data_IF_911848094501
#
_entry.id   IF_911848094501
#
_cell.length_a   1.000
_cell.length_b   1.000
_cell.length_c   1.000
_cell.angle_alpha   90.00
_cell.angle_beta   90.00
_cell.angle_gamma   90.00
#
_symmetry.space_group_name_H-M   'P 1'
#
loop_
_entity.id
_entity.type
_entity.pdbx_description
1 polymer ?
#
# COMPACT_ATOMS: atom_id res chain seq x y z
N UNK A 1 22.97 -1.79 25.87
CA UNK A 1 24.02 -2.94 24.81
C UNK A 1 23.10 -3.67 23.70
N UNK A 2 22.78 -3.72 22.79
CA UNK A 2 22.40 -4.21 22.16
C UNK A 2 22.51 -5.47 22.21
N UNK A 3 21.45 -6.45 22.25
CA UNK A 3 21.75 -8.07 22.14
C UNK A 3 21.64 -9.15 21.11
N UNK A 4 22.11 -9.94 20.71
CA UNK A 4 22.28 -10.67 19.35
C UNK A 4 20.33 -11.26 19.50
N UNK A 5 19.93 -11.32 20.25
CA UNK A 5 18.48 -11.37 20.21
C UNK A 5 17.53 -10.08 19.22
N UNK A 6 17.67 -9.00 20.13
CA UNK A 6 17.60 -7.61 19.20
C UNK A 6 17.56 -7.49 18.01
N UNK A 7 18.83 -8.14 17.55
CA UNK A 7 19.70 -7.62 16.19
C UNK A 7 18.60 -8.76 15.67
N UNK A 8 18.18 -10.15 16.01
CA UNK A 8 17.35 -10.84 15.28
C UNK A 8 16.05 -10.57 14.48
N UNK A 9 15.41 -10.08 16.10
CA UNK A 9 14.22 -9.55 15.79
C UNK A 9 13.86 -8.51 14.64
N UNK A 10 14.83 -7.10 14.88
CA UNK A 10 14.76 -6.14 14.22
C UNK A 10 15.57 -6.63 12.43
N UNK A 11 16.44 -7.21 12.42
CA UNK A 11 16.52 -7.65 11.18
C UNK A 11 15.45 -8.55 10.46
N UNK A 12 14.68 -9.36 11.07
CA UNK A 12 13.30 -10.15 10.57
C UNK A 12 12.14 -9.41 9.98
N UNK A 13 11.67 -8.24 10.84
CA UNK A 13 10.90 -7.42 10.81
C UNK A 13 11.43 -6.42 9.28
N UNK A 14 12.93 -6.28 9.20
CA UNK A 14 12.98 -5.31 8.16
C UNK A 14 12.92 -6.38 6.71
N UNK A 15 13.20 -7.39 6.92
CA UNK A 15 13.02 -8.31 6.11
C UNK A 15 11.40 -8.72 5.40
N UNK A 16 10.93 -8.47 6.60
CA UNK A 16 9.29 -8.94 6.30
C UNK A 16 8.82 -7.17 5.66
N UNK A 17 9.22 -6.37 6.27
CA UNK A 17 8.95 -5.01 5.31
C UNK A 17 9.45 -4.68 3.95
N UNK A 18 10.85 -5.67 3.60
CA UNK A 18 11.30 -5.61 2.60
C UNK A 18 10.12 -6.31 1.26
N UNK A 19 9.67 -7.48 2.00
CA UNK A 19 8.94 -8.29 1.21
C UNK A 19 7.94 -7.74 0.69
N UNK A 20 7.20 -6.83 1.79
CA UNK A 20 5.96 -6.40 1.89
C UNK A 20 5.97 -5.38 0.71
N UNK A 21 7.10 -4.12 0.58
CA UNK A 21 7.33 -3.35 -0.44
C UNK A 21 7.61 -4.42 -1.62
N UNK A 22 8.20 -5.32 -2.17
CA UNK A 22 8.19 -6.36 -3.32
C UNK A 22 6.88 -6.62 -4.00
N UNK A 23 5.66 -7.39 -2.92
CA UNK A 23 4.86 -7.34 -3.24
C UNK A 23 3.77 -6.32 -3.55
N UNK A 24 3.93 -5.39 -2.77
CA UNK A 24 3.29 -4.14 -3.67
C UNK A 24 3.94 -3.73 -4.81
N UNK A 25 5.16 -3.61 -5.09
CA UNK A 25 5.88 -3.46 -6.57
C UNK A 25 5.46 -4.39 -6.95
N UNK A 26 5.39 -5.08 -7.02
CA UNK A 26 5.09 -6.78 -7.80
C UNK A 26 3.33 -6.26 -8.25
N UNK A 27 2.94 -6.49 -7.89
CA UNK A 27 1.17 -5.45 -7.52
C UNK A 27 0.81 -4.61 -9.00
N UNK A 28 2.31 -3.37 -8.83
CA UNK A 28 1.83 -2.19 -9.36
C UNK A 28 2.66 -2.50 -10.31
N UNK A 29 3.43 -2.77 -10.83
CA UNK A 29 4.18 -3.32 -12.26
C UNK A 29 3.38 -4.47 -12.81
N UNK A 30 2.54 -5.58 -12.13
CA UNK A 30 1.61 -5.90 -12.82
C UNK A 30 0.49 -5.46 -13.30
N UNK A 31 -0.32 -4.64 -12.96
CA UNK A 31 -1.05 -3.66 -13.05
C UNK A 31 -0.62 -2.45 -13.70
N UNK A 32 0.23 -2.03 -14.27
CA UNK A 32 0.67 -1.21 -15.05
C UNK A 32 0.78 -1.68 -16.12
N UNK A 33 1.54 -2.82 -15.93
CA UNK A 33 1.60 -3.04 -17.63
C UNK A 33 0.25 -3.88 -18.35
N UNK A 34 -0.63 -4.68 -17.20
CA UNK A 34 -2.04 -5.02 -18.12
C UNK A 34 -2.27 -3.41 -18.25
N UNK A 35 -2.85 -2.61 -17.64
CA UNK A 35 -3.85 -1.74 -17.98
C UNK A 35 -3.10 -0.83 -18.89
N UNK A 36 -1.67 -0.76 -18.86
CA UNK A 36 -1.05 0.20 -19.87
C UNK A 36 -1.39 -0.60 -21.47
N UNK A 37 -1.47 -1.89 -21.53
CA UNK A 37 -1.82 -2.73 -22.71
C UNK A 37 -3.53 -2.50 -22.96
N UNK A 38 -4.52 -2.39 -22.25
CA UNK A 38 -5.47 -2.72 -22.30
C UNK A 38 -6.01 -1.00 -22.28
N UNK A 39 -5.61 0.22 -22.18
CA UNK A 39 -6.12 1.31 -22.26
C UNK A 39 -5.81 1.69 -23.54
N UNK A 40 -4.41 1.62 -24.13
CA UNK A 40 -4.50 1.87 -25.70
C UNK A 40 -4.98 0.93 -26.67
N UNK A 41 -6.03 0.23 -25.99
CA UNK A 41 -6.57 -0.78 -26.84
C UNK A 41 -8.06 -0.53 -27.15
N UNK A 42 -8.32 -0.81 -25.92
CA UNK A 42 -10.00 -0.08 -25.80
C UNK A 42 -10.26 1.09 -25.63
N UNK A 43 -12.08 1.29 -26.48
CA UNK A 43 -12.44 2.56 -26.85
C UNK A 43 -13.08 3.57 -25.76
N UNK A 44 -12.74 4.55 -25.77
CA UNK A 44 -12.96 5.67 -24.99
C UNK A 44 -13.97 5.83 -24.35
N UNK A 45 -15.04 5.53 -25.00
CA UNK A 45 -16.69 5.37 -24.78
C UNK A 45 -16.80 3.95 -23.75
N UNK A 46 -16.10 3.12 -23.53
CA UNK A 46 -15.88 2.00 -22.80
C UNK A 46 -15.89 2.34 -21.18
N UNK A 47 -16.55 1.39 -20.12
CA UNK A 47 -16.19 1.70 -18.75
C UNK A 47 -14.36 1.26 -19.24
N UNK A 48 -14.28 -0.48 -19.66
CA UNK A 48 -13.05 -0.78 -19.98
C UNK A 48 -11.60 -0.27 -19.87
N UNK A 49 -12.44 0.94 -20.65
CA UNK A 49 -11.25 1.84 -20.94
C UNK A 49 -10.39 2.68 -20.07
N UNK A 50 -11.81 3.56 -19.48
CA UNK A 50 -12.35 3.92 -17.77
C UNK A 50 -11.10 3.41 -16.76
N UNK A 51 -11.90 1.99 -17.07
CA UNK A 51 -10.92 0.94 -15.23
C UNK A 51 -9.68 1.31 -15.60
N UNK A 52 -9.14 0.98 -16.73
CA UNK A 52 -7.29 0.92 -17.36
C UNK A 52 -6.82 2.21 -17.31
N UNK A 53 -7.71 2.91 -17.54
CA UNK A 53 -7.13 4.46 -17.66
C UNK A 53 -6.93 4.86 -16.04
N UNK A 54 -7.35 4.38 -14.88
CA UNK A 54 -7.46 4.78 -13.50
C UNK A 54 -6.73 4.47 -13.28
N UNK A 55 -6.85 2.85 -13.81
CA UNK A 55 -5.50 1.96 -12.59
C UNK A 55 -3.93 2.88 -13.52
N UNK A 56 -4.14 3.04 -14.51
CA UNK A 56 -2.69 3.84 -14.93
C UNK A 56 -2.28 5.24 -14.35
N UNK A 57 -3.15 5.68 -14.26
CA UNK A 57 -3.11 7.08 -13.64
C UNK A 57 -3.06 6.65 -11.88
N UNK A 58 -3.58 5.71 -10.98
CA UNK A 58 -2.65 5.39 -9.72
C UNK A 58 -1.64 5.15 -9.57
N UNK A 59 -1.05 4.30 -10.64
CA UNK A 59 0.11 3.96 -10.38
C UNK A 59 1.07 4.82 -10.33
N UNK A 60 1.06 5.59 -11.21
CA UNK A 60 1.51 6.93 -11.31
C UNK A 60 1.68 7.81 -10.12
N UNK A 61 0.71 8.35 -9.47
CA UNK A 61 0.56 8.29 -8.29
C UNK A 61 1.14 7.57 -7.56
N UNK A 62 1.43 6.10 -7.35
CA UNK A 62 2.52 5.76 -7.04
C UNK A 62 3.28 5.46 -7.13
N UNK A 63 3.98 5.75 -8.12
CA UNK A 63 5.68 6.15 -8.45
C UNK A 63 6.02 6.93 -8.27
N UNK A 64 5.20 8.18 -8.11
CA UNK A 64 5.65 9.63 -8.00
C UNK A 64 5.97 9.34 -6.05
N UNK A 65 4.73 9.06 -5.32
CA UNK A 65 5.20 8.70 -4.08
C UNK A 65 6.22 7.99 -3.53
N UNK A 66 6.90 6.46 -4.46
CA UNK A 66 7.73 5.66 -4.18
C UNK A 66 9.01 6.52 -4.19
N UNK A 67 9.24 7.55 -5.63
CA UNK A 67 10.37 8.24 -5.74
C UNK A 67 10.16 9.51 -4.75
N UNK A 68 9.47 10.08 -4.10
CA UNK A 68 9.15 10.77 -3.13
C UNK A 68 10.15 10.25 -1.93
N UNK A 69 9.57 9.06 -1.07
CA UNK A 69 9.97 8.21 -0.69
C UNK A 69 11.32 8.10 -0.37
N UNK A 70 11.92 7.30 -1.21
CA UNK A 70 13.22 7.23 -1.62
C UNK A 70 14.33 8.23 -1.50
N UNK A 71 13.82 9.70 -2.07
CA UNK A 71 14.71 11.00 -1.81
C UNK A 71 14.43 11.22 -0.41
N UNK A 72 13.29 10.92 0.65
CA UNK A 72 13.82 11.04 1.51
C UNK A 72 13.79 9.87 2.91
N UNK A 73 14.16 8.85 2.58
CA UNK A 73 14.90 7.47 3.03
C UNK A 73 16.27 8.04 3.80
N UNK A 74 16.14 7.27 4.80
CA UNK A 74 17.91 7.96 5.27
C UNK A 74 18.51 6.11 6.06
N UNK A 75 19.27 5.95 4.98
CA UNK A 75 19.54 4.52 5.19
C UNK A 75 20.07 3.61 6.38
N UNK A 76 20.37 5.29 6.78
CA UNK A 76 21.37 4.39 8.39
C UNK A 76 20.60 3.95 9.48
N UNK A 77 19.30 3.79 9.74
CA UNK A 77 18.28 4.09 10.42
C UNK A 77 17.93 2.63 11.50
N UNK A 78 18.53 1.16 10.68
CA UNK A 78 18.06 0.00 11.42
C UNK A 78 19.35 -0.41 12.46
N UNK A 79 20.78 -0.42 11.62
CA UNK A 79 21.67 -0.94 12.62
C UNK A 79 22.02 -0.13 13.74
N UNK A 80 21.92 -1.22 14.88
CA UNK A 80 22.39 -0.78 16.72
C UNK A 80 20.99 0.55 17.02
N UNK A 81 20.02 0.20 16.55
CA UNK A 81 18.93 0.61 16.94
C UNK A 81 19.06 -0.08 18.86
N UNK A 82 18.47 0.84 19.90
CA UNK A 82 18.31 0.54 21.22
C UNK A 82 17.26 -0.37 21.20
N UNK A 83 16.65 -0.77 22.31
CA UNK A 83 14.86 -1.50 22.46
C UNK A 83 14.24 -0.31 22.71
N UNK A 84 14.29 0.82 23.20
CA UNK A 84 13.49 1.98 22.98
C UNK A 84 13.25 2.27 21.74
N UNK A 85 14.33 2.42 20.43
CA UNK A 85 14.24 2.79 19.39
C UNK A 85 13.35 1.96 18.67
N UNK A 86 13.56 0.88 19.02
CA UNK A 86 12.91 -0.41 17.93
C UNK A 86 11.53 -0.67 18.91
N UNK A 87 11.20 -0.48 19.52
CA UNK A 87 9.68 -0.13 19.94
C UNK A 87 9.13 1.15 19.32
N UNK A 88 9.92 2.27 19.52
CA UNK A 88 9.47 3.21 18.72
C UNK A 88 9.33 2.81 17.38
N UNK A 89 10.01 2.67 16.60
CA UNK A 89 10.00 2.55 15.34
C UNK A 89 8.46 1.28 14.96
N UNK A 90 8.53 0.43 15.33
CA UNK A 90 8.07 -0.58 15.35
C UNK A 90 6.03 -0.23 15.73
N UNK A 91 6.10 0.35 16.44
CA UNK A 91 4.68 1.52 16.70
C UNK A 91 4.56 2.36 15.71
N UNK A 92 5.59 3.10 15.14
CA UNK A 92 5.27 3.95 14.05
C UNK A 92 5.32 3.00 13.05
N UNK A 93 5.57 1.94 12.55
CA UNK A 93 5.18 0.86 11.14
C UNK A 93 4.04 0.41 11.13
N UNK A 94 3.36 0.32 12.56
CA UNK A 94 1.93 -0.47 12.95
C UNK A 94 1.12 0.62 12.98
N UNK A 95 1.21 2.37 13.21
CA UNK A 95 0.15 3.32 12.82
C UNK A 95 0.21 3.85 11.96
N UNK A 96 1.50 4.01 10.62
CA UNK A 96 1.53 4.03 9.67
C UNK A 96 0.20 2.62 8.43
N UNK A 97 0.63 1.81 8.99
CA UNK A 97 -0.40 0.66 8.44
C UNK A 97 -1.88 0.54 8.51
N UNK A 98 -2.09 0.92 9.37
CA UNK A 98 -3.27 1.37 10.52
C UNK A 98 -3.97 3.04 9.72
N UNK A 99 -3.32 3.65 9.93
CA UNK A 99 -3.67 4.78 8.77
C UNK A 99 -3.99 4.34 7.03
N UNK A 100 -2.92 3.27 6.34
CA UNK A 100 -2.83 3.32 5.32
C UNK A 100 -4.89 2.40 4.66
N UNK A 101 -4.67 1.58 5.84
CA UNK A 101 -5.71 0.70 6.13
C UNK A 101 -7.23 1.53 6.33
N UNK A 102 -7.35 2.55 6.93
CA UNK A 102 -8.26 3.72 6.82
C UNK A 102 -8.56 4.29 5.56
N UNK A 103 -7.20 4.70 5.13
CA UNK A 103 -7.62 5.56 3.55
C UNK A 103 -8.05 4.42 2.47
N UNK A 104 -8.04 3.14 2.54
CA UNK A 104 -8.13 2.27 1.72
C UNK A 104 -9.86 2.07 1.94
N UNK A 105 -10.14 1.93 3.02
CA UNK A 105 -11.65 1.78 3.02
C UNK A 105 -12.49 3.07 2.56
N UNK A 106 -11.34 4.35 2.80
CA UNK A 106 -12.39 5.68 2.30
C UNK A 106 -11.96 5.49 0.63
N UNK A 107 -10.87 5.30 -0.03
CA UNK A 107 -11.33 4.72 -1.25
C UNK A 107 -12.03 3.95 -1.78
N UNK A 108 -12.52 2.90 -1.27
CA UNK A 108 -13.65 1.76 -1.85
C UNK A 108 -14.53 2.80 -1.24
N UNK A 109 -14.99 3.38 -0.27
CA UNK A 109 -16.11 4.42 -0.28
C UNK A 109 -16.39 5.41 -1.02
N UNK A 110 -15.09 5.74 -1.95
CA UNK A 110 -15.48 6.85 -2.87
C UNK A 110 -15.84 6.10 -4.54
N UNK A 111 -14.56 4.92 -4.41
CA UNK A 111 -14.94 4.15 -5.48
C UNK A 111 -16.55 3.71 -6.07
N UNK A 112 -17.06 2.89 -4.70
CA UNK A 112 -18.93 2.64 -4.20
C UNK A 112 -19.41 4.08 -4.92
N UNK A 113 -18.98 4.92 -4.38
CA UNK A 113 -20.14 6.66 -4.29
C UNK A 113 -20.02 7.08 -5.53
N UNK A 114 -18.54 7.11 -6.61
CA UNK A 114 -18.98 6.81 -7.94
C UNK A 114 -19.62 6.19 -8.63
N UNK A 115 -19.62 4.82 -8.45
CA UNK A 115 -20.78 3.49 -9.54
C UNK A 115 -21.92 4.04 -8.71
N UNK A 116 -22.72 4.82 -7.66
CA UNK A 116 -23.50 4.89 -7.52
C UNK A 116 -23.94 6.08 -8.28
N UNK A 117 -23.19 6.96 -8.92
CA UNK A 117 -22.94 8.43 -9.37
C UNK A 117 -23.24 8.03 -10.37
N UNK A 118 -23.05 7.05 -11.66
CA UNK A 118 -22.76 6.73 -12.53
C UNK A 118 -23.71 6.60 -13.55
N UNK A 119 -25.26 6.60 -13.19
CA UNK A 119 -26.10 6.43 -14.04
C UNK A 119 -26.45 7.63 -14.38
N UNK A 120 -26.37 8.54 -13.97
CA UNK A 120 -27.04 9.96 -13.73
C UNK A 120 -25.72 11.15 -14.22
N UNK A 121 -24.51 10.50 -14.64
CA UNK A 121 -23.63 11.61 -15.06
C UNK A 121 -23.73 11.29 -16.43
N UNK A 122 -22.78 12.95 -17.47
CA UNK A 122 -22.89 12.77 -18.46
C UNK A 122 -21.79 11.77 -19.60
N UNK A 123 -21.15 11.24 -18.42
CA UNK A 123 -19.95 9.87 -18.71
C UNK A 123 -20.30 8.80 -18.20
N UNK A 124 -21.35 7.95 -17.70
CA UNK A 124 -21.68 6.78 -16.83
C UNK A 124 -20.35 5.87 -17.23
N UNK A 125 -19.97 5.62 -18.17
CA UNK A 125 -18.84 5.02 -18.46
C UNK A 125 -17.53 5.20 -18.07
N UNK A 126 -17.30 6.20 -17.88
CA UNK A 126 -16.20 6.77 -16.88
C UNK A 126 -16.35 6.57 -15.44
N UNK A 127 -17.52 7.10 -15.17
CA UNK A 127 -17.23 6.80 -13.59
C UNK A 127 -17.89 5.46 -13.05
N UNK A 128 -18.15 4.95 -13.80
CA UNK A 128 -18.29 3.12 -13.60
C UNK A 128 -16.76 2.77 -13.49
N UNK A 129 -16.00 3.26 -15.05
CA UNK A 129 -14.84 2.46 -14.90
C UNK A 129 -13.83 3.02 -13.99
N UNK A 130 -13.66 4.35 -13.35
CA UNK A 130 -12.91 4.68 -12.59
C UNK A 130 -14.08 4.40 -11.31
N UNK A 131 -14.83 4.10 -10.99
CA UNK A 131 -15.62 3.71 -9.58
C UNK A 131 -14.68 2.33 -9.09
N UNK A 132 -15.08 1.20 -10.41
CA UNK A 132 -14.34 -0.12 -9.95
C UNK A 132 -12.90 -0.28 -9.91
N UNK A 133 -11.80 0.48 -10.69
CA UNK A 133 -10.59 0.33 -10.56
C UNK A 133 -10.05 1.60 -9.04
N UNK A 134 -10.85 2.09 -8.84
CA UNK A 134 -10.66 2.79 -7.44
C UNK A 134 -10.98 1.97 -6.16
N UNK A 135 -12.25 1.23 -6.45
CA UNK A 135 -12.85 0.11 -6.04
C UNK A 135 -11.47 -1.35 -5.62
N UNK A 136 -11.05 -1.78 -6.66
CA UNK A 136 -10.64 -2.91 -6.91
C UNK A 136 -9.19 -2.32 -6.39
N UNK A 137 -8.42 -1.10 -6.43
CA UNK A 137 -7.13 -0.67 -5.81
C UNK A 137 -7.36 -0.55 -4.12
N UNK A 138 -8.51 0.04 -3.60
CA UNK A 138 -8.75 0.42 -2.01
C UNK A 138 -9.04 -0.89 -1.39
N UNK A 139 -10.14 -2.15 -2.27
CA UNK A 139 -9.63 -3.67 -1.74
C UNK A 139 -8.30 -4.26 -1.44
N UNK A 140 -7.59 -4.40 -2.63
CA UNK A 140 -6.46 -5.07 -2.69
C UNK A 140 -5.24 -4.04 -1.31
N UNK A 141 -5.28 -3.17 -1.11
CA UNK A 141 -4.42 -2.48 -0.29
C UNK A 141 -5.02 -2.46 1.29
N UNK A 142 -6.53 -2.62 1.27
CA UNK A 142 -7.19 -3.00 2.84
C UNK A 142 -6.64 -4.12 3.22
N UNK A 143 -6.45 -4.84 2.18
CA UNK A 143 -6.00 -6.77 2.54
C UNK A 143 -4.96 -6.72 2.37
N UNK A 144 -4.36 -5.72 2.36
CA UNK A 144 -2.83 -6.24 2.00
C UNK A 144 -1.86 -5.26 3.21
N UNK A 145 -2.72 -4.07 3.67
CA UNK A 145 -2.16 -3.25 5.15
C UNK A 145 -2.05 -4.07 6.42
N UNK A 146 -4.21 -4.58 6.31
CA UNK A 146 -4.53 -5.01 7.37
C UNK A 146 -3.63 -6.61 7.78
N UNK A 147 -3.40 -7.56 6.58
CA UNK A 147 -3.02 -8.16 6.70
C UNK A 147 -1.64 -8.53 7.26
N UNK A 148 -0.68 -7.31 6.61
CA UNK A 148 0.82 -7.08 6.76
C UNK A 148 0.67 -6.73 8.43
N UNK A 149 -0.46 -5.22 9.02
CA UNK A 149 -0.60 -5.39 10.09
C UNK A 149 -0.39 -6.49 11.32
N UNK A 150 -1.42 -7.20 11.06
CA UNK A 150 -1.71 -8.87 11.93
C UNK A 150 -0.39 -9.28 11.89
N UNK A 151 0.28 -9.69 10.28
CA UNK A 151 1.76 -10.62 10.74
C UNK A 151 3.34 -9.48 11.43
N UNK A 152 3.08 -8.20 11.09
CA UNK A 152 4.05 -7.48 11.58
C UNK A 152 3.86 -7.31 13.14
N UNK A 153 2.79 -6.99 13.65
CA UNK A 153 2.28 -6.84 15.28
C UNK A 153 2.76 -7.84 16.41
N UNK A 154 2.87 -8.88 15.37
CA UNK A 154 3.89 -10.23 16.45
C UNK A 154 5.20 -10.01 16.70
N UNK A 155 5.56 -9.06 16.19
CA UNK A 155 7.06 -8.64 16.47
C UNK A 155 7.14 -7.86 17.73
N UNK A 156 5.75 -6.72 18.04
CA UNK A 156 5.58 -6.39 19.35
C UNK A 156 5.51 -7.17 20.37
N UNK A 157 4.68 -8.03 20.20
CA UNK A 157 5.12 -8.95 21.79
C UNK A 157 6.40 -9.50 21.85
N UNK A 158 7.17 -9.93 20.81
CA UNK A 158 8.50 -9.84 21.04
C UNK A 158 9.26 -9.29 21.55
N UNK A 159 9.59 -7.81 21.02
CA UNK A 159 10.69 -6.46 21.98
C UNK A 159 9.86 -6.72 23.33
N UNK A 160 8.43 -6.65 23.41
CA UNK A 160 8.23 -6.43 24.85
C UNK A 160 8.46 -7.59 25.81
N UNK A 161 8.96 -8.97 25.22
CA UNK A 161 9.60 -9.99 26.38
C UNK A 161 11.17 -9.61 26.03
N UNK A 162 11.78 -8.88 26.11
CA UNK A 162 13.19 -8.57 26.03
C UNK A 162 13.02 -7.80 27.28
N UNK A 163 14.14 -8.49 28.21
CA UNK A 163 14.62 -7.43 29.39
C UNK A 163 15.17 -6.13 28.73
N UNK A 164 14.58 -5.17 29.98
CA UNK A 164 15.45 -3.46 30.02
C UNK A 164 16.19 -3.15 30.17
#
# INVERSE_FOLDING_TARGET
>A
MTTPELDLINHARELLAERGMAILGAWALLNLVVSGYYVARTDTRTVAHHFHLMNVSWNVVNALLAVWGILRANPQHVAGLSLAESNAAQLHFEHLLLLNAGLDLLYMGVGYWLRTRAPKAARPERLEGFGRSVLLQGAFLALFDTGFYLVYHQYAAQLQSLPQ
#
